data_IF_780297452515
#
_entry.id   IF_780297452515
#
_cell.length_a   1.000
_cell.length_b   1.000
_cell.length_c   1.000
_cell.angle_alpha   90.00
_cell.angle_beta   90.00
_cell.angle_gamma   90.00
#
_symmetry.space_group_name_H-M   'P 1'
#
loop_
_entity.id
_entity.type
_entity.pdbx_description
1 polymer ?
#
# COMPACT_ATOMS: atom_id res chain seq x y z
N UNK A 1 17.34 -16.96 13.58
CA UNK A 1 16.44 -17.13 13.88
C UNK A 1 15.81 -15.85 13.69
N UNK A 2 14.13 -15.76 13.23
CA UNK A 2 13.65 -15.36 12.78
C UNK A 2 12.69 -14.61 13.85
N UNK A 3 12.64 -13.38 13.99
CA UNK A 3 11.60 -12.44 15.48
C UNK A 3 10.68 -12.99 15.18
N UNK A 4 9.62 -13.16 16.29
CA UNK A 4 8.06 -13.43 16.31
C UNK A 4 7.25 -12.01 15.10
N UNK A 5 7.96 -11.32 15.43
CA UNK A 5 7.49 -10.19 14.08
C UNK A 5 8.14 -10.60 13.25
N UNK A 6 8.70 -10.83 12.42
CA UNK A 6 9.38 -11.30 10.81
C UNK A 6 8.77 -12.68 10.64
N UNK A 7 8.74 -13.59 11.57
CA UNK A 7 7.80 -14.32 11.30
C UNK A 7 6.35 -14.07 10.90
N UNK A 8 5.48 -13.49 11.52
CA UNK A 8 4.22 -12.91 11.46
C UNK A 8 4.12 -12.40 9.99
N UNK A 9 5.25 -11.51 9.36
CA UNK A 9 5.24 -10.37 7.98
C UNK A 9 5.18 -12.03 6.62
N UNK A 10 6.13 -12.60 7.29
CA UNK A 10 6.36 -13.77 6.57
C UNK A 10 4.98 -15.02 6.24
N UNK A 11 4.47 -14.80 7.18
CA UNK A 11 3.14 -15.91 6.97
C UNK A 11 1.87 -14.85 6.18
N UNK A 12 1.99 -13.64 6.51
CA UNK A 12 1.10 -12.40 5.40
C UNK A 12 1.49 -12.45 4.15
N UNK A 13 2.73 -12.22 3.97
CA UNK A 13 3.27 -12.22 2.89
C UNK A 13 3.04 -13.59 1.77
N UNK A 14 3.60 -14.73 2.36
CA UNK A 14 3.14 -16.02 2.09
C UNK A 14 1.51 -16.10 1.30
N UNK A 15 0.46 -15.81 2.36
CA UNK A 15 -0.74 -15.94 2.28
C UNK A 15 -1.16 -14.95 0.85
N UNK A 16 -1.10 -13.40 1.15
CA UNK A 16 -0.92 -12.27 -0.15
C UNK A 16 -0.59 -13.44 -1.00
N UNK A 17 1.03 -13.65 -1.14
CA UNK A 17 1.38 -14.46 -2.90
C UNK A 17 0.18 -15.62 -3.59
N UNK A 18 -0.22 -16.25 -2.31
CA UNK A 18 -1.25 -17.18 -2.64
C UNK A 18 -2.70 -16.58 -3.61
N UNK A 19 -2.78 -15.63 -2.59
CA UNK A 19 -4.19 -14.94 -3.85
C UNK A 19 -3.79 -13.96 -4.78
N UNK A 20 -2.63 -13.71 -4.71
CA UNK A 20 -1.35 -12.57 -6.24
C UNK A 20 -1.53 -14.05 -7.56
N UNK A 21 -1.21 -15.03 -6.50
CA UNK A 21 -1.48 -16.12 -8.22
C UNK A 21 -2.69 -16.60 -8.61
N UNK A 22 -3.38 -16.78 -7.74
CA UNK A 22 -4.95 -17.11 -8.06
C UNK A 22 -6.00 -15.97 -9.25
N UNK A 23 -4.87 -14.41 -9.20
CA UNK A 23 -5.70 -13.85 -9.54
C UNK A 23 -4.95 -13.60 -10.63
N UNK A 24 -3.67 -13.45 -11.27
CA UNK A 24 -2.68 -12.76 -12.52
C UNK A 24 -2.34 -13.90 -12.78
N UNK A 25 -2.69 -15.67 -12.82
CA UNK A 25 -2.22 -16.17 -14.13
C UNK A 25 -2.79 -16.16 -15.54
N UNK A 26 -3.60 -14.80 -15.72
CA UNK A 26 -3.88 -14.36 -17.12
C UNK A 26 -4.50 -13.30 -17.08
N UNK A 27 -3.57 -12.37 -17.37
CA UNK A 27 -3.99 -10.71 -17.66
C UNK A 27 -5.14 -10.68 -18.30
N UNK A 28 -6.17 -9.98 -17.96
CA UNK A 28 -7.70 -9.80 -18.75
C UNK A 28 -8.96 -10.52 -18.36
N UNK A 29 -8.60 -11.68 -17.52
CA UNK A 29 -9.52 -12.80 -17.35
C UNK A 29 -9.80 -12.45 -15.39
N UNK A 30 -9.28 -11.26 -14.94
CA UNK A 30 -9.52 -10.84 -13.57
C UNK A 30 -11.06 -10.80 -13.78
N UNK A 31 -11.98 -11.32 -13.00
CA UNK A 31 -13.10 -10.66 -12.91
C UNK A 31 -13.61 -9.61 -11.86
N UNK A 32 -14.38 -8.87 -11.93
CA UNK A 32 -14.31 -7.10 -11.12
C UNK A 32 -14.45 -7.44 -9.65
N UNK A 33 -15.22 -8.40 -9.23
CA UNK A 33 -15.29 -9.31 -8.20
C UNK A 33 -14.03 -9.49 -7.94
N UNK A 34 -13.18 -10.11 -8.09
CA UNK A 34 -12.19 -10.88 -7.49
C UNK A 34 -11.42 -9.47 -7.81
N UNK A 35 -10.79 -8.39 -8.75
CA UNK A 35 -10.23 -6.87 -8.24
C UNK A 35 -10.80 -6.41 -6.86
N UNK A 36 -11.93 -6.65 -6.59
CA UNK A 36 -12.66 -5.52 -5.80
C UNK A 36 -11.71 -6.29 -4.10
N UNK A 37 -11.42 -7.50 -4.77
CA UNK A 37 -11.60 -8.22 -3.46
C UNK A 37 -10.00 -8.00 -2.79
N UNK A 38 -9.00 -8.00 -3.86
CA UNK A 38 -7.93 -8.02 -3.75
C UNK A 38 -7.23 -6.94 -3.47
N UNK A 39 -7.66 -5.45 -4.02
CA UNK A 39 -7.80 -4.39 -4.01
C UNK A 39 -8.16 -4.07 -2.08
N UNK A 40 -9.29 -4.50 -1.74
CA UNK A 40 -9.85 -4.61 -0.35
C UNK A 40 -8.85 -4.93 0.62
N UNK A 41 -8.36 -5.99 0.28
CA UNK A 41 -7.59 -6.85 1.21
C UNK A 41 -6.17 -6.01 1.19
N UNK A 42 -5.72 -5.57 0.25
CA UNK A 42 -4.29 -5.04 -0.09
C UNK A 42 -4.50 -4.05 0.37
N UNK A 43 -5.53 -2.80 0.35
CA UNK A 43 -5.54 -1.37 1.61
C UNK A 43 -5.79 -1.53 2.79
N UNK A 44 -6.34 -3.18 3.19
CA UNK A 44 -6.41 -3.03 3.98
C UNK A 44 -4.93 -3.24 5.55
N UNK A 45 -4.03 -4.01 4.67
CA UNK A 45 -2.82 -4.48 4.75
C UNK A 45 -2.06 -3.04 5.86
N UNK A 46 -1.93 -1.76 5.36
CA UNK A 46 -1.49 -0.78 6.25
C UNK A 46 -1.56 -1.05 7.32
N UNK A 47 -2.92 -1.80 7.90
CA UNK A 47 -2.93 -1.83 9.40
C UNK A 47 -1.81 -2.39 10.13
N UNK A 48 -1.13 -3.43 9.42
CA UNK A 48 -0.16 -4.32 9.66
C UNK A 48 1.31 -3.61 10.10
N UNK A 49 1.39 -2.39 9.35
CA UNK A 49 2.09 -1.55 9.61
C UNK A 49 1.89 -0.03 10.62
N UNK A 50 3.39 0.08 10.83
CA UNK A 50 3.64 1.45 11.86
C UNK A 50 3.96 2.72 11.29
N UNK A 51 2.98 3.64 11.09
CA UNK A 51 3.25 4.86 10.75
C UNK A 51 4.62 5.38 11.61
N UNK A 52 5.20 6.60 10.99
CA UNK A 52 6.20 7.55 11.95
C UNK A 52 5.37 8.23 12.84
N UNK A 53 6.10 8.26 14.23
CA UNK A 53 5.41 8.80 15.22
C UNK A 53 5.25 9.95 14.85
N UNK A 54 3.97 11.13 15.03
CA UNK A 54 4.30 12.58 14.33
C UNK A 54 3.60 12.92 12.98
N UNK A 55 3.50 11.66 12.45
CA UNK A 55 3.02 11.88 10.56
C UNK A 55 1.89 12.00 10.59
N UNK A 56 1.53 13.37 10.11
CA UNK A 56 0.36 13.93 9.47
C UNK A 56 0.16 14.13 8.02
N UNK A 57 -1.01 13.95 7.56
CA UNK A 57 -1.29 13.26 5.66
C UNK A 57 -2.62 14.98 5.27
N UNK A 58 -2.47 15.15 4.24
CA UNK A 58 -3.37 16.01 3.73
C UNK A 58 -3.89 15.85 2.55
N UNK A 59 -4.83 15.44 2.06
CA UNK A 59 -5.70 14.90 0.72
C UNK A 59 -5.23 16.12 -0.17
N UNK A 60 -4.66 16.41 -0.86
CA UNK A 60 -4.68 16.80 -1.66
C UNK A 60 -4.31 16.57 -3.62
N UNK A 61 -4.73 17.67 -4.58
CA UNK A 61 -4.66 17.80 -6.05
C UNK A 61 -3.66 18.00 -6.53
N UNK A 62 -2.64 16.83 -7.38
CA UNK A 62 -1.66 17.47 -7.41
C UNK A 62 -1.30 16.66 -9.36
N UNK A 63 -1.57 17.83 -10.31
CA UNK A 63 -1.87 18.28 -11.88
C UNK A 63 -3.26 17.10 -11.84
N UNK A 64 -4.75 17.45 -11.22
CA UNK A 64 -5.45 16.48 -11.33
C UNK A 64 -5.61 15.13 -10.85
N UNK A 65 -4.53 14.81 -9.78
CA UNK A 65 -4.27 13.33 -9.46
C UNK A 65 -4.35 13.41 -7.68
N UNK A 66 -5.75 12.71 -7.33
CA UNK A 66 -5.59 12.79 -5.54
C UNK A 66 -4.27 12.38 -5.24
N UNK A 67 -3.35 12.88 -4.48
CA UNK A 67 -2.22 12.86 -3.57
C UNK A 67 -2.33 12.60 -2.32
N UNK A 68 -1.66 12.11 -1.61
CA UNK A 68 -1.35 12.59 -0.10
C UNK A 68 -0.32 13.52 0.30
N UNK A 69 -0.15 14.44 0.54
CA UNK A 69 1.13 15.21 1.21
C UNK A 69 0.77 14.88 2.82
N UNK A 70 2.29 14.06 2.49
CA UNK A 70 2.71 13.59 4.25
C UNK A 70 3.98 14.39 4.80
N UNK A 71 3.83 14.51 6.32
CA UNK A 71 4.73 15.62 6.93
C UNK A 71 4.80 14.70 7.75
N UNK A 72 5.85 15.48 8.67
CA UNK A 72 6.77 14.82 10.43
C UNK A 72 7.05 15.90 10.74
N UNK A 73 7.45 15.89 11.84
CA UNK A 73 7.58 16.85 12.80
C UNK A 73 9.17 17.65 12.21
N UNK A 74 10.15 16.62 11.43
CA UNK A 74 11.02 17.19 10.81
C UNK A 74 11.32 17.14 9.43
N UNK A 75 10.08 17.41 9.07
CA UNK A 75 10.08 17.76 7.64
C UNK A 75 10.76 18.62 7.44
N UNK A 76 11.37 19.06 5.99
CA UNK A 76 12.05 20.36 6.16
C UNK A 76 11.27 20.76 4.57
N UNK A 77 10.92 22.01 4.50
CA UNK A 77 9.15 22.39 4.13
C UNK A 77 10.19 23.10 2.63
N UNK A 78 11.53 23.31 2.16
CA UNK A 78 12.16 23.18 0.94
C UNK A 78 12.64 22.15 0.38
N UNK A 79 12.38 20.77 1.03
CA UNK A 79 13.00 19.54 0.00
C UNK A 79 11.47 19.08 0.18
N UNK A 80 11.29 18.00 -1.08
CA UNK A 80 9.76 17.82 -1.37
C UNK A 80 10.35 15.80 -1.89
N UNK A 81 9.85 14.61 -1.53
CA UNK A 81 10.47 13.48 -2.16
C UNK A 81 8.80 12.95 -2.88
N UNK A 82 8.72 13.07 -4.11
CA UNK A 82 7.48 12.04 -4.99
C UNK A 82 7.68 11.07 -4.77
N UNK A 83 6.74 9.90 -4.35
CA UNK A 83 6.88 8.66 -4.35
C UNK A 83 5.32 8.27 -5.17
N UNK A 84 5.77 7.35 -6.00
CA UNK A 84 4.71 6.77 -6.74
C UNK A 84 4.72 5.63 -6.47
N UNK A 85 3.28 4.93 -5.75
CA UNK A 85 2.61 3.96 -4.89
C UNK A 85 2.91 3.03 -5.77
N UNK A 86 3.36 1.32 -5.76
CA UNK A 86 3.52 0.00 -6.56
C UNK A 86 2.20 -0.65 -6.47
N UNK A 87 1.78 -1.12 -7.05
CA UNK A 87 0.86 -2.44 -7.24
C UNK A 87 0.26 -3.30 -8.25
N UNK A 88 0.73 -2.90 -9.30
CA UNK A 88 0.77 -3.75 -10.69
C UNK A 88 -0.28 -2.89 -11.08
N UNK A 89 -0.68 -1.98 -11.23
CA UNK A 89 -1.85 -1.12 -11.68
C UNK A 89 -3.26 -1.37 -11.18
N UNK A 90 -3.11 -2.31 -10.65
CA UNK A 90 -4.47 -2.99 -10.26
C UNK A 90 -4.98 -2.33 -9.01
N UNK A 91 -3.83 -2.96 -7.59
CA UNK A 91 -4.00 -2.68 -6.40
C UNK A 91 -2.93 -1.48 -5.72
N UNK A 92 -3.46 -0.92 -4.67
CA UNK A 92 -2.55 0.27 -4.21
C UNK A 92 -3.23 1.42 -3.83
N UNK A 93 -2.83 2.09 -2.73
CA UNK A 93 -3.39 3.75 -3.02
C UNK A 93 -2.65 4.28 -1.69
N UNK A 94 -2.48 5.50 -1.46
CA UNK A 94 -1.53 6.48 -0.67
C UNK A 94 -2.03 5.80 0.83
N UNK A 95 -3.37 5.01 1.09
CA UNK A 95 -3.71 4.88 2.20
C UNK A 95 -3.12 3.62 2.76
N UNK A 96 -2.69 2.62 1.62
CA UNK A 96 -1.86 1.47 1.60
C UNK A 96 -0.05 1.48 2.36
N UNK A 97 -0.17 3.14 2.03
CA UNK A 97 1.72 3.16 2.21
C UNK A 97 1.92 3.79 3.20
N UNK A 98 0.68 4.42 3.31
CA UNK A 98 1.23 5.57 4.96
C UNK A 98 0.98 5.15 6.32
#
# INVERSE_FOLDING_TARGET
MLSQKAEKTKAIYKRMSFFLSLGVAEPGKVSKFMAGFVRYNFNNIAKFFTTAEGSNYEEITLGGVPTWKVTTPNSDPNKVLLFFHGGAYMVGSPKAYY
#
